data_IF_637830614181
#
_entry.id   IF_637830614181
#
_cell.length_a   1.000
_cell.length_b   1.000
_cell.length_c   1.000
_cell.angle_alpha   90.00
_cell.angle_beta   90.00
_cell.angle_gamma   90.00
#
_symmetry.space_group_name_H-M   'P 1'
#
loop_
_entity.id
_entity.type
_entity.pdbx_description
1 polymer ?
#
# COMPACT_ATOMS: atom_id res chain seq x y z
N UNK A 1 4.63 35.28 6.79
CA UNK A 1 4.01 33.99 7.11
C UNK A 1 3.89 33.03 6.09
N UNK A 2 4.33 31.94 5.92
CA UNK A 2 4.62 31.10 4.93
C UNK A 2 3.24 29.99 4.98
N UNK A 3 2.63 30.09 3.62
CA UNK A 3 1.35 29.54 3.00
C UNK A 3 1.82 28.40 2.89
N UNK A 4 2.27 27.34 3.82
CA UNK A 4 2.29 25.94 3.32
C UNK A 4 1.00 25.53 3.02
N UNK A 5 0.82 25.75 1.34
CA UNK A 5 -0.44 24.85 0.81
C UNK A 5 0.21 23.38 0.73
N UNK A 6 0.15 22.60 1.84
CA UNK A 6 -0.41 21.53 2.42
C UNK A 6 -1.37 20.91 0.82
N UNK A 7 -1.03 20.11 -0.19
CA UNK A 7 -2.14 19.87 -0.68
C UNK A 7 -3.41 19.36 -0.37
N UNK A 8 -4.28 19.99 0.25
CA UNK A 8 -5.53 19.21 -0.06
C UNK A 8 -5.82 18.98 -1.42
N UNK A 9 -5.59 17.98 -1.66
CA UNK A 9 -6.53 17.66 -2.52
C UNK A 9 -7.96 17.47 -2.21
N UNK A 10 -8.71 18.31 -2.22
CA UNK A 10 -10.51 18.12 -2.11
C UNK A 10 -10.63 16.85 -2.94
N UNK A 11 -10.00 16.08 -3.41
CA UNK A 11 -10.14 14.34 -3.74
C UNK A 11 -10.73 13.70 -3.16
N UNK A 12 -12.23 13.01 -3.88
CA UNK A 12 -12.53 11.75 -2.74
C UNK A 12 -11.81 10.92 -2.36
N UNK A 13 -11.44 10.50 -1.10
CA UNK A 13 -10.51 9.85 -0.48
C UNK A 13 -10.50 8.42 -1.18
N UNK A 14 -9.28 8.28 -1.56
CA UNK A 14 -9.44 6.75 -2.80
C UNK A 14 -8.51 6.00 -1.83
N UNK A 15 -8.59 4.56 -1.94
CA UNK A 15 -7.70 3.54 -1.36
C UNK A 15 -6.51 3.69 -2.32
N UNK A 16 -5.39 3.20 -1.58
CA UNK A 16 -4.45 3.39 -2.93
C UNK A 16 -3.27 2.37 -2.49
N UNK A 17 -3.44 1.60 -3.84
CA UNK A 17 -2.05 0.43 -3.52
C UNK A 17 -1.13 0.32 -4.88
N UNK A 18 -0.05 0.41 -4.00
CA UNK A 18 1.32 0.53 -4.62
C UNK A 18 1.27 -0.92 -5.21
N UNK A 19 1.59 -0.94 -6.50
CA UNK A 19 1.85 -2.62 -6.89
C UNK A 19 3.40 -2.66 -6.63
N UNK A 20 4.10 -4.11 -6.84
CA UNK A 20 5.24 -4.57 -6.77
C UNK A 20 6.04 -3.84 -7.60
N UNK A 21 5.45 -3.32 -8.62
CA UNK A 21 6.03 -3.08 -10.23
C UNK A 21 6.41 -1.54 -9.98
N UNK A 22 5.95 -1.03 -8.76
CA UNK A 22 6.36 0.87 -8.27
C UNK A 22 4.87 1.42 -9.13
N UNK A 23 4.05 0.75 -9.22
CA UNK A 23 3.04 1.70 -10.45
C UNK A 23 2.07 1.69 -9.25
N UNK A 24 0.88 3.29 -9.29
CA UNK A 24 0.40 3.06 -8.15
C UNK A 24 -1.14 3.12 -8.81
N UNK A 25 -2.30 1.79 -8.11
CA UNK A 25 -3.70 2.00 -8.75
C UNK A 25 -4.42 2.27 -7.59
N UNK A 26 -5.32 3.23 -7.75
CA UNK A 26 -6.08 4.06 -6.84
C UNK A 26 -7.83 3.78 -7.09
N UNK A 27 -8.63 3.50 -5.99
CA UNK A 27 -9.59 3.22 -6.36
C UNK A 27 -10.54 4.26 -5.30
N UNK A 28 -11.49 4.02 -5.75
CA UNK A 28 -12.85 5.56 -5.59
C UNK A 28 -13.75 4.92 -4.75
N UNK A 29 -13.91 3.74 -4.19
CA UNK A 29 -14.75 2.57 -3.83
C UNK A 29 -14.04 1.48 -2.92
N UNK A 30 -14.28 0.98 -2.22
CA UNK A 30 -13.78 -0.27 -1.15
C UNK A 30 -13.56 -1.36 -2.03
N UNK A 31 -12.47 -1.66 -1.91
CA UNK A 31 -12.34 -3.23 -3.47
C UNK A 31 -12.27 -4.41 -2.36
N UNK A 32 -12.58 -5.31 -2.19
CA UNK A 32 -11.79 -6.80 -1.56
C UNK A 32 -11.00 -6.85 -1.91
N UNK A 33 -9.96 -7.26 -1.01
CA UNK A 33 -8.60 -7.76 -1.53
C UNK A 33 -8.20 -9.35 -2.35
N UNK A 34 -9.75 -10.27 -1.67
CA UNK A 34 -9.53 -11.20 -2.37
C UNK A 34 -9.41 -11.03 -4.15
N UNK A 35 -10.53 -10.10 -4.77
CA UNK A 35 -10.62 -9.26 -5.75
C UNK A 35 -8.91 -9.08 -6.65
N UNK A 36 -7.96 -8.34 -5.45
CA UNK A 36 -6.40 -8.11 -5.99
C UNK A 36 -5.85 -9.49 -5.87
N UNK A 37 -5.67 -10.39 -5.34
CA UNK A 37 -5.31 -11.31 -5.24
C UNK A 37 -5.69 -12.19 -6.44
N UNK A 38 -6.60 -12.57 -7.11
CA UNK A 38 -7.00 -13.15 -8.29
C UNK A 38 -6.38 -12.58 -9.30
N UNK A 39 -5.87 -11.66 -9.63
CA UNK A 39 -5.27 -11.30 -10.77
C UNK A 39 -3.78 -11.19 -10.30
N UNK A 40 -3.03 -11.29 -9.24
CA UNK A 40 -1.94 -11.53 -8.53
C UNK A 40 -1.71 -12.67 -7.67
N UNK A 41 -1.73 -13.93 -8.16
CA UNK A 41 -2.03 -14.99 -6.78
C UNK A 41 -0.70 -14.57 -6.38
N UNK A 42 0.06 -14.77 -6.73
CA UNK A 42 1.88 -14.92 -6.17
C UNK A 42 2.34 -13.44 -5.28
N UNK A 43 1.30 -13.11 -5.06
CA UNK A 43 1.40 -11.41 -4.09
C UNK A 43 0.62 -11.72 -3.07
N UNK A 44 0.69 -10.72 -2.36
CA UNK A 44 -0.20 -10.29 -0.99
C UNK A 44 -0.18 -8.96 -0.85
N UNK A 45 -1.57 -8.12 0.23
CA UNK A 45 -1.71 -6.79 -0.01
C UNK A 45 -1.74 -6.81 1.61
N UNK A 46 -0.40 -5.65 2.03
CA UNK A 46 -0.92 -5.07 3.44
C UNK A 46 -1.33 -3.75 3.61
N UNK A 47 -1.38 -3.24 4.58
CA UNK A 47 -1.57 -1.96 4.75
C UNK A 47 -0.21 -1.52 5.18
N UNK A 48 0.17 -0.31 4.93
CA UNK A 48 1.20 0.70 5.10
C UNK A 48 1.39 0.84 6.95
N UNK A 49 0.15 0.82 7.43
CA UNK A 49 0.02 1.53 9.06
C UNK A 49 0.62 0.05 9.41
N UNK A 50 0.20 -1.42 9.57
CA UNK A 50 0.99 -2.18 9.95
C UNK A 50 2.30 -2.70 9.44
N UNK A 51 2.97 -1.99 8.67
CA UNK A 51 4.16 -2.48 8.68
C UNK A 51 5.07 -1.76 9.57
N UNK A 52 5.87 -2.23 10.58
CA UNK A 52 6.24 -1.44 11.41
C UNK A 52 7.73 -2.23 11.06
N UNK A 53 9.04 -1.49 11.28
CA UNK A 53 10.52 -2.18 11.69
C UNK A 53 10.65 -3.23 12.14
N UNK A 54 10.09 -3.65 13.54
CA UNK A 54 10.40 -5.29 14.25
C UNK A 54 9.43 -6.12 14.36
N UNK A 55 7.86 -5.66 13.22
CA UNK A 55 6.77 -6.69 13.28
C UNK A 55 7.02 -7.29 11.95
N UNK A 56 6.02 -8.67 11.77
CA UNK A 56 6.19 -9.07 10.56
C UNK A 56 5.25 -8.46 9.66
N UNK A 57 5.45 -8.67 8.66
CA UNK A 57 4.06 -7.75 7.55
C UNK A 57 2.67 -9.11 7.45
N UNK A 58 1.70 -8.44 8.17
CA UNK A 58 0.57 -8.98 8.12
C UNK A 58 -0.24 -8.92 6.83
N UNK A 59 -0.76 -9.96 6.21
CA UNK A 59 -1.57 -9.57 4.84
C UNK A 59 -3.00 -9.01 5.30
N UNK A 60 -3.66 -8.41 4.60
CA UNK A 60 -4.70 -7.98 5.07
C UNK A 60 -5.75 -9.25 4.13
N UNK A 61 -7.21 -9.88 5.08
CA UNK A 61 -7.56 -11.00 4.90
C UNK A 61 -8.23 -10.99 3.26
N UNK A 62 -8.24 -11.81 2.63
CA UNK A 62 -9.10 -11.71 1.12
C UNK A 62 -10.34 -11.70 1.53
N UNK A 63 -11.17 -11.34 2.65
CA UNK A 63 -12.43 -10.73 2.93
C UNK A 63 -12.41 -9.19 3.11
N UNK A 64 -11.89 -8.93 3.71
CA UNK A 64 -11.52 -7.43 4.08
C UNK A 64 -11.70 -6.85 2.83
N UNK A 65 -11.62 -5.45 2.99
CA UNK A 65 -11.63 -4.14 1.44
C UNK A 65 -11.01 -3.29 2.11
N UNK A 66 -9.92 -2.61 1.22
CA UNK A 66 -8.97 -1.31 1.08
C UNK A 66 -9.95 -0.52 1.35
N UNK A 67 -9.59 -0.09 2.44
CA UNK A 67 -10.24 1.28 2.89
C UNK A 67 -9.94 2.74 2.29
N UNK A 68 -11.05 3.61 2.39
CA UNK A 68 -10.39 4.77 1.48
C UNK A 68 -9.41 6.02 2.11
N UNK A 69 -8.69 6.35 1.84
CA UNK A 69 -7.57 7.17 2.27
C UNK A 69 -6.39 6.35 3.22
N UNK A 70 -6.83 5.38 3.02
CA UNK A 70 -5.06 3.94 3.15
C UNK A 70 -4.21 3.73 1.82
N UNK A 71 -3.03 3.60 2.61
CA UNK A 71 -1.98 3.51 1.73
C UNK A 71 -1.78 1.51 1.73
N UNK A 72 -1.80 0.74 0.86
CA UNK A 72 -1.70 -0.33 0.68
C UNK A 72 -0.64 -0.81 -0.32
N UNK A 73 0.74 -2.05 -0.02
CA UNK A 73 1.63 -2.31 -1.09
C UNK A 73 1.15 -3.88 -1.15
N UNK A 74 1.28 -4.19 -2.88
CA UNK A 74 1.39 -5.36 -2.83
C UNK A 74 3.08 -6.17 -2.55
N UNK A 75 2.71 -7.03 -2.05
CA UNK A 75 4.54 -7.78 -2.16
C UNK A 75 4.45 -8.83 -2.73
N UNK A 76 5.72 -9.73 -3.05
CA UNK A 76 5.43 -11.28 -3.34
C UNK A 76 4.87 -11.98 -2.27
N UNK A 77 4.51 -13.12 -2.27
CA UNK A 77 4.43 -14.04 -1.05
C UNK A 77 5.61 -14.75 -0.66
N UNK A 78 6.60 -14.85 -1.25
CA UNK A 78 8.16 -15.11 -0.99
C UNK A 78 8.10 -13.76 0.08
N UNK A 79 8.10 -12.77 0.11
CA UNK A 79 8.04 -12.01 1.67
C UNK A 79 7.27 -11.78 2.77
N UNK A 80 6.23 -12.68 2.96
CA UNK A 80 4.89 -13.26 3.32
C UNK A 80 5.82 -13.92 4.51
N UNK A 81 5.88 -13.12 5.87
CA UNK A 81 6.16 -14.19 7.28
C UNK A 81 7.68 -13.83 7.30
N UNK A 82 8.89 -12.81 6.54
CA UNK A 82 9.68 -12.40 6.95
C UNK A 82 9.83 -10.66 7.53
N UNK A 83 10.47 -10.48 8.62
CA UNK A 83 10.94 -9.33 9.23
C UNK A 83 11.18 -8.66 7.77
N UNK A 84 10.68 -7.30 7.64
CA UNK A 84 10.81 -6.45 6.58
C UNK A 84 12.55 -5.70 7.39
N UNK A 85 13.51 -5.90 6.70
CA UNK A 85 14.54 -5.06 7.02
C UNK A 85 14.44 -3.54 6.50
N UNK A 86 15.36 -2.59 7.00
CA UNK A 86 15.32 -1.31 6.87
C UNK A 86 15.19 -0.80 5.54
N UNK A 87 16.54 -1.57 5.04
CA UNK A 87 16.53 -1.45 3.08
C UNK A 87 15.51 -1.92 2.79
N UNK A 88 14.52 -2.48 2.59
CA UNK A 88 13.11 -2.96 2.11
C UNK A 88 11.98 -1.81 2.48
N UNK A 89 11.71 -1.58 4.06
CA UNK A 89 11.23 -0.77 4.37
C UNK A 89 11.44 0.36 3.39
N UNK A 90 12.77 1.09 3.53
CA UNK A 90 13.15 2.36 2.92
C UNK A 90 12.91 2.21 1.37
N UNK A 91 13.08 1.17 0.68
CA UNK A 91 12.42 0.71 -1.18
C UNK A 91 11.28 0.79 -0.98
N UNK A 92 10.38 0.93 -0.10
CA UNK A 92 8.94 0.36 -0.25
C UNK A 92 8.22 1.99 0.15
N UNK A 93 9.38 2.47 0.90
CA UNK A 93 9.10 3.95 0.98
C UNK A 93 9.24 4.70 -0.28
N UNK A 94 10.47 4.84 -1.00
CA UNK A 94 10.70 5.45 -2.05
C UNK A 94 9.96 4.84 -3.00
N UNK A 95 9.07 3.78 -3.38
CA UNK A 95 8.12 3.39 -4.25
C UNK A 95 6.94 4.05 -3.87
N UNK A 96 6.67 3.88 -2.78
CA UNK A 96 5.16 5.20 -2.79
C UNK A 96 4.94 6.67 -2.87
N UNK A 97 6.75 7.29 -2.43
CA UNK A 97 6.82 8.58 -2.92
C UNK A 97 6.65 8.88 -4.12
N UNK A 98 7.50 7.78 -5.11
CA UNK A 98 7.75 7.99 -6.44
C UNK A 98 6.14 7.65 -7.03
N UNK A 99 4.96 6.93 -6.29
CA UNK A 99 3.43 6.59 -6.80
C UNK A 99 3.06 7.87 -7.04
N UNK A 100 3.33 8.43 -5.92
CA UNK A 100 2.18 9.32 -5.00
C UNK A 100 2.43 10.46 -5.24
N UNK A 101 3.87 11.00 -5.72
CA UNK A 101 4.34 12.18 -6.34
C UNK A 101 3.75 12.40 -8.10
N UNK A 102 2.87 11.78 -8.68
CA UNK A 102 2.82 11.56 -9.82
C UNK A 102 1.01 12.21 -9.49
#
# INVERSE_FOLDING_TARGET
MGNCTSCESTGVATAKLILNDGRLQEFSHPIKVSYLMHKNPDCFICNSDDMDFHDVVCAVEDDEELQLGQIYFELPLRRLRHRLQADEMAALAVKASSALAR
#
